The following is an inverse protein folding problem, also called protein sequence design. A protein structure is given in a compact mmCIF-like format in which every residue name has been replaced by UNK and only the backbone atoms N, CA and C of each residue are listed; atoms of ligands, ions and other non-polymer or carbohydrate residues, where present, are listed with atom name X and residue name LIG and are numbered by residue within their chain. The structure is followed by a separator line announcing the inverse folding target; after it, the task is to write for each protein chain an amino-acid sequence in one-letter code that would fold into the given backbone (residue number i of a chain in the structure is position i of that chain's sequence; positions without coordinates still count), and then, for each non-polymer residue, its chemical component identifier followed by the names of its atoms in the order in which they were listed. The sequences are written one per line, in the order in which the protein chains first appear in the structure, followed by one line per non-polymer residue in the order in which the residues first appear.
data_IF_323249765464
#
_entry.id   IF_323249765464
#
_cell.length_a   1.000
_cell.length_b   1.000
_cell.length_c   1.000
_cell.angle_alpha   90.00
_cell.angle_beta   90.00
_cell.angle_gamma   90.00
#
_symmetry.space_group_name_H-M   'P 1'
#
loop_
_entity.id
_entity.type
_entity.pdbx_description
1 polymer ?
#
# COMPACT_ATOMS: atom_id res chain seq x y z
N UNK A 1 8.25 19.46 -1.68
CA UNK A 1 7.19 20.11 -0.08
C UNK A 1 7.82 20.71 0.97
N UNK A 2 8.07 21.53 1.30
CA UNK A 2 8.32 21.72 2.90
C UNK A 2 8.06 20.85 3.71
N UNK A 3 9.50 20.31 4.35
CA UNK A 3 9.06 19.37 5.52
C UNK A 3 7.62 19.50 6.60
N UNK A 4 7.48 20.88 6.93
CA UNK A 4 6.41 21.00 7.68
C UNK A 4 5.51 21.11 7.32
N UNK A 5 5.03 20.83 5.52
CA UNK A 5 4.11 20.70 4.98
C UNK A 5 3.43 18.83 4.69
N UNK A 6 4.41 18.28 4.73
CA UNK A 6 4.60 16.89 4.63
C UNK A 6 3.94 15.72 6.34
N UNK A 7 4.53 16.42 7.48
CA UNK A 7 4.43 16.68 8.85
C UNK A 7 3.37 16.74 8.89
N UNK A 8 2.45 18.05 8.75
CA UNK A 8 0.59 18.19 8.63
C UNK A 8 -0.08 17.41 8.08
N UNK A 9 0.35 16.65 6.76
CA UNK A 9 -0.84 16.01 5.79
C UNK A 9 -0.59 14.64 6.97
N UNK A 10 0.48 13.95 6.99
CA UNK A 10 0.65 12.35 8.14
C UNK A 10 -0.33 12.70 9.23
N UNK A 11 0.02 13.75 10.07
CA UNK A 11 -0.72 14.01 10.93
C UNK A 11 -2.17 14.18 10.74
N UNK A 12 -2.89 14.71 9.66
CA UNK A 12 -4.27 14.72 9.52
C UNK A 12 -4.60 13.17 8.87
N UNK A 13 -3.59 12.26 8.46
CA UNK A 13 -4.12 11.37 8.20
C UNK A 13 -4.19 10.16 9.50
N UNK A 14 -3.34 10.43 10.56
CA UNK A 14 -2.71 10.04 11.59
C UNK A 14 -4.45 10.19 12.74
N UNK A 15 -4.75 11.18 12.43
CA UNK A 15 -5.97 12.11 13.30
C UNK A 15 -7.28 11.25 12.78
N UNK A 16 -7.44 11.47 11.60
CA UNK A 16 -8.49 10.40 10.58
C UNK A 16 -8.55 9.00 11.37
N UNK A 17 -7.54 8.51 11.00
CA UNK A 17 -7.37 7.15 11.50
C UNK A 17 -7.70 6.88 12.58
N UNK A 18 -7.51 7.93 13.75
CA UNK A 18 -7.86 7.77 15.15
C UNK A 18 -9.47 7.87 15.56
N UNK A 19 -9.68 9.02 14.52
CA UNK A 19 -11.41 8.96 14.79
C UNK A 19 -11.82 7.91 13.98
N UNK A 20 -11.52 7.13 13.11
CA UNK A 20 -12.72 6.37 12.09
C UNK A 20 -12.15 5.06 13.57
N UNK A 21 -11.36 4.47 13.68
CA UNK A 21 -11.68 4.04 15.05
C UNK A 21 -12.67 4.25 16.13
N UNK A 22 -12.88 5.66 16.20
CA UNK A 22 -13.11 5.74 17.45
C UNK A 22 -15.55 5.99 17.34
N UNK A 23 -15.33 6.57 15.73
CA UNK A 23 -16.71 6.04 15.42
C UNK A 23 -17.29 4.54 15.52
N UNK A 24 -16.44 3.86 15.14
CA UNK A 24 -16.99 2.45 15.39
C UNK A 24 -17.10 1.32 16.30
N UNK A 25 -17.03 2.03 17.91
CA UNK A 25 -16.87 1.25 18.52
C UNK A 25 -18.37 1.90 19.37
N UNK A 26 -19.20 2.45 18.78
CA UNK A 26 -20.48 2.81 19.58
C UNK A 26 -21.58 2.50 18.96
N UNK A 27 -21.71 1.50 17.65
CA UNK A 27 -23.02 1.17 17.04
C UNK A 27 -22.88 -0.41 16.44
N UNK A 28 -24.09 -1.00 16.65
CA UNK A 28 -24.46 -2.59 16.92
C UNK A 28 -24.25 -3.32 15.55
N UNK A 29 -23.53 -4.34 15.70
CA UNK A 29 -23.88 -5.67 15.46
C UNK A 29 -23.19 -6.13 13.71
N UNK A 30 -24.25 -5.25 12.78
CA UNK A 30 -23.89 -6.12 11.43
C UNK A 30 -23.74 -5.09 10.45
N UNK A 31 -24.00 -4.24 10.41
CA UNK A 31 -23.39 -2.85 9.36
C UNK A 31 -22.32 -2.07 9.94
N UNK A 32 -21.91 -2.77 11.55
CA UNK A 32 -20.60 -2.26 11.72
C UNK A 32 -19.27 -2.99 11.42
N UNK A 33 -19.85 -4.44 11.38
CA UNK A 33 -18.93 -5.84 10.83
C UNK A 33 -18.27 -5.08 9.89
N UNK A 34 -19.41 -4.79 8.89
CA UNK A 34 -18.78 -4.35 7.13
C UNK A 34 -18.45 -3.31 7.20
N UNK A 35 -18.31 -2.58 7.58
CA UNK A 35 -17.53 -1.33 7.63
C UNK A 35 -16.26 -1.11 8.39
N UNK A 36 -16.02 -1.84 9.19
CA UNK A 36 -14.66 -2.66 9.89
C UNK A 36 -13.82 -3.65 8.94
N UNK A 37 -14.84 -4.16 8.06
CA UNK A 37 -14.44 -4.96 6.99
C UNK A 37 -13.56 -4.63 5.85
N UNK A 38 -14.43 -3.21 5.92
CA UNK A 38 -14.25 -2.22 4.57
C UNK A 38 -12.93 -1.42 4.90
N UNK A 39 -13.15 -0.99 6.20
CA UNK A 39 -11.43 -0.03 6.32
C UNK A 39 -10.50 -0.83 6.51
N UNK A 40 -10.65 -2.35 6.98
CA UNK A 40 -9.19 -3.46 6.72
C UNK A 40 -8.92 -3.80 5.63
N UNK A 41 -9.85 -3.81 4.26
CA UNK A 41 -9.72 -4.19 3.07
C UNK A 41 -8.89 -2.90 2.42
N UNK A 42 -9.49 -1.21 2.89
CA UNK A 42 -8.41 0.01 2.44
C UNK A 42 -7.40 0.15 2.65
N UNK A 43 -6.85 -0.36 4.27
CA UNK A 43 -5.90 -0.47 4.68
C UNK A 43 -4.77 -1.49 4.20
N UNK A 44 -5.15 -2.45 3.92
CA UNK A 44 -4.49 -3.74 3.21
C UNK A 44 -4.14 -2.89 2.31
N UNK A 45 -4.68 -2.37 1.32
CA UNK A 45 -4.32 -2.17 -0.30
C UNK A 45 -3.44 -0.81 -0.11
N UNK A 46 -3.68 -0.07 0.81
CA UNK A 46 -2.66 1.48 1.13
C UNK A 46 -1.72 1.00 1.51
N UNK A 47 -1.54 0.10 2.54
CA UNK A 47 -0.11 -0.32 3.06
C UNK A 47 0.67 -1.17 2.16
N UNK A 48 0.14 -2.07 1.45
CA UNK A 48 0.58 -2.62 0.73
C UNK A 48 1.68 -1.86 -0.60
N UNK A 49 0.72 -1.02 -1.19
CA UNK A 49 0.68 -0.06 -2.39
C UNK A 49 1.90 0.72 -2.10
N UNK A 50 2.32 1.45 -0.96
CA UNK A 50 3.20 1.92 -0.08
C UNK A 50 4.49 1.62 0.04
N UNK A 51 4.55 0.32 0.32
CA UNK A 51 5.54 -0.62 0.57
C UNK A 51 6.23 -1.41 -1.03
N UNK A 52 5.43 -1.90 -1.76
CA UNK A 52 5.62 -1.68 -2.96
C UNK A 52 6.40 -0.55 -3.73
N UNK A 53 5.77 0.68 -3.78
CA UNK A 53 6.42 1.66 -4.00
C UNK A 53 7.57 1.92 -3.20
N UNK A 54 7.74 1.66 -2.42
CA UNK A 54 9.26 1.87 -1.88
C UNK A 54 10.71 0.89 -1.70
N UNK A 55 10.00 -0.63 -2.22
CA UNK A 55 10.64 -1.25 -2.87
C UNK A 55 10.92 -1.10 -4.74
N UNK A 56 10.02 -0.68 -5.05
CA UNK A 56 10.49 -0.28 -6.74
C UNK A 56 11.22 0.64 -6.35
N UNK A 57 11.36 1.55 -6.05
CA UNK A 57 12.13 2.57 -6.16
C UNK A 57 13.35 2.31 -5.88
N UNK A 58 13.52 1.48 -5.00
CA UNK A 58 15.20 0.56 -4.83
C UNK A 58 15.59 -0.04 -5.92
N UNK A 59 14.71 -1.18 -6.44
CA UNK A 59 14.73 -2.06 -7.18
C UNK A 59 14.55 -1.33 -8.66
N UNK A 60 14.24 -0.82 -9.01
CA UNK A 60 14.20 -0.06 -10.54
C UNK A 60 15.57 1.01 -10.90
N UNK A 61 15.87 1.91 -9.79
CA UNK A 61 17.12 2.40 -9.97
C UNK A 61 18.00 1.87 -10.28
N UNK A 62 18.14 0.21 -9.27
CA UNK A 62 19.28 -0.32 -9.64
C UNK A 62 19.12 -1.06 -11.09
N UNK A 63 17.94 -1.71 -11.75
CA UNK A 63 18.05 -2.24 -12.43
C UNK A 63 18.22 -1.11 -13.84
N UNK A 64 17.71 -0.08 -14.06
CA UNK A 64 18.12 0.99 -14.81
C UNK A 64 19.45 1.24 -14.74
N UNK A 65 20.23 1.12 -13.73
CA UNK A 65 21.85 1.30 -13.81
C UNK A 65 22.72 -0.02 -14.37
N UNK A 66 22.00 -1.05 -13.78
CA UNK A 66 22.41 -2.28 -14.66
C UNK A 66 22.50 -2.29 -16.04
N UNK A 67 21.14 -2.17 -16.50
CA UNK A 67 21.31 -2.24 -17.67
C UNK A 67 21.63 -1.12 -18.55
N UNK A 68 22.14 0.25 -18.20
CA UNK A 68 23.34 1.00 -19.01
C UNK A 68 24.30 0.46 -19.18
N UNK A 69 24.84 -0.15 -18.18
CA UNK A 69 26.12 -0.81 -17.91
C UNK A 69 26.21 -1.75 -19.38
N UNK A 70 25.56 -3.14 -19.20
CA UNK A 70 25.15 -3.93 -20.07
C UNK A 70 23.73 -4.54 -20.16
N UNK A 71 23.22 -3.82 -21.38
CA UNK A 71 21.63 -3.63 -21.93
C UNK A 71 21.16 -5.41 -22.23
N UNK A 72 21.84 -6.24 -22.25
CA UNK A 72 21.95 -7.85 -22.82
C UNK A 72 20.86 -8.53 -21.04
N UNK A 73 21.37 -7.18 -19.80
CA UNK A 73 20.81 -7.68 -18.84
C UNK A 73 19.40 -7.39 -18.49
N UNK A 74 18.74 -6.54 -19.51
CA UNK A 74 17.68 -5.76 -19.25
C UNK A 74 16.40 -6.83 -18.69
N UNK A 75 16.17 -7.66 -19.94
CA UNK A 75 14.99 -8.58 -19.12
C UNK A 75 15.17 -9.49 -17.82
N UNK A 76 16.79 -9.73 -17.05
CA UNK A 76 16.64 -9.94 -16.09
C UNK A 76 16.51 -9.38 -14.97
N UNK A 77 16.58 -8.07 -15.16
CA UNK A 77 16.66 -7.46 -14.07
C UNK A 77 15.24 -6.84 -13.62
N UNK A 78 14.42 -6.44 -14.98
CA UNK A 78 12.70 -6.52 -15.02
C UNK A 78 12.17 -6.99 -14.15
N UNK A 79 12.65 -8.92 -13.81
CA UNK A 79 12.01 -10.05 -12.90
C UNK A 79 12.33 -9.65 -11.44
N UNK A 80 13.31 -8.85 -10.97
CA UNK A 80 13.09 -8.15 -9.84
C UNK A 80 12.31 -6.94 -9.58
N UNK A 81 12.24 -5.97 -10.11
CA UNK A 81 11.56 -5.05 -10.26
C UNK A 81 9.78 -5.71 -10.38
N UNK A 82 9.55 -6.67 -10.96
CA UNK A 82 8.23 -6.91 -10.63
C UNK A 82 7.97 -8.46 -9.75
N UNK A 83 9.05 -8.62 -9.47
CA UNK A 83 8.71 -9.24 -8.00
C UNK A 83 8.83 -8.48 -7.06
N UNK A 84 9.25 -7.27 -6.48
CA UNK A 84 8.95 -6.17 -5.67
C UNK A 84 7.82 -5.68 -5.83
N UNK A 85 6.69 -5.33 -6.91
CA UNK A 85 5.13 -5.44 -7.33
C UNK A 85 4.82 -6.49 -6.57
N UNK A 86 4.69 -7.97 -6.57
CA UNK A 86 4.24 -8.69 -6.08
C UNK A 86 3.74 -8.55 -4.61
N UNK A 87 4.29 -7.81 -3.73
CA UNK A 87 3.89 -6.93 -2.83
C UNK A 87 2.33 -6.05 -2.85
N UNK A 88 2.06 -5.20 -4.00
CA UNK A 88 0.88 -4.65 -3.88
C UNK A 88 0.17 -5.80 -4.52
N UNK A 89 0.36 -6.05 -5.16
CA UNK A 89 -0.75 -7.69 -6.10
C UNK A 89 -1.35 -8.69 -4.80
N UNK A 90 -0.64 -9.10 -4.11
CA UNK A 90 -0.99 -9.43 -2.87
C UNK A 90 -1.94 -8.90 -1.65
N UNK A 91 -1.66 -7.60 -0.99
CA UNK A 91 -2.10 -6.89 -0.53
C UNK A 91 -3.74 -6.44 -1.55
N UNK A 92 -4.21 -6.04 -2.64
CA UNK A 92 -5.01 -6.67 -3.66
C UNK A 92 -6.05 -7.95 -3.44
N UNK A 93 -4.94 -8.39 -3.36
CA UNK A 93 -5.89 -10.04 -3.34
C UNK A 93 -6.41 -10.47 -1.86
N UNK A 94 -5.79 -10.13 -0.90
CA UNK A 94 -6.45 -10.13 0.28
C UNK A 94 -8.09 -8.78 0.87
N UNK A 95 -7.03 -7.45 0.01
CA UNK A 95 -8.47 -6.53 -0.09
C UNK A 95 -9.90 -6.99 -0.99
N UNK A 96 -9.82 -7.85 -2.19
CA UNK A 96 -10.72 -8.40 -2.43
C UNK A 96 -11.27 -9.26 -2.22
N UNK A 97 -10.20 -10.54 -1.00
CA UNK A 97 -10.71 -11.35 -0.54
C UNK A 97 -11.92 -10.57 0.84
N UNK A 98 -11.92 -9.91 1.60
CA UNK A 98 -12.60 -8.89 2.15
C UNK A 98 -13.57 -8.17 1.72
N UNK A 99 -13.61 -7.32 0.52
CA UNK A 99 -14.36 -7.09 -0.15
C UNK A 99 -15.58 -8.29 -0.58
N UNK A 100 -15.45 -9.25 -0.93
CA UNK A 100 -16.34 -10.10 -1.21
C UNK A 100 -17.27 -10.50 -0.02
N UNK A 101 -16.61 -10.28 1.12
CA UNK A 101 -17.22 -10.92 2.28
C UNK A 101 -18.26 -9.91 2.80
N UNK A 102 -18.44 -8.82 2.49
CA UNK A 102 -19.45 -7.58 2.63
C UNK A 102 -20.55 -7.90 2.04
#
# INVERSE_FOLDING_TARGET
MKPTKLAFVLALCLLLFHAGIGVAAAQGDEPVAKAWIAMAAGIAMAGSGLAAGWAISATGTAAAGATVEKPEVFGRVLIFVALAEAIAIYGLLIALMLWIKI
#
